data_IF_278261522021
#
_entry.id   IF_278261522021
#
_cell.length_a   1.000
_cell.length_b   1.000
_cell.length_c   1.000
_cell.angle_alpha   90.00
_cell.angle_beta   90.00
_cell.angle_gamma   90.00
#
_symmetry.space_group_name_H-M   'P 1'
#
loop_
_entity.id
_entity.type
_entity.pdbx_description
1 polymer ?
#
# COMPACT_ATOMS: atom_id res chain seq x y z
N UNK A 1 5.10 17.67 -25.85
CA UNK A 1 5.77 17.30 -25.01
C UNK A 1 5.58 15.79 -25.01
N UNK A 2 6.53 15.29 -24.86
CA UNK A 2 7.03 13.57 -24.18
C UNK A 2 6.63 13.29 -23.17
N UNK A 3 4.79 12.15 -23.40
CA UNK A 3 5.10 11.64 -21.80
C UNK A 3 5.74 11.35 -21.59
N UNK A 4 5.56 11.70 -19.56
CA UNK A 4 7.17 11.48 -19.14
C UNK A 4 6.43 10.04 -18.92
N UNK A 5 7.38 9.05 -18.60
CA UNK A 5 7.07 7.54 -18.32
C UNK A 5 6.90 7.01 -16.90
N UNK A 6 5.71 6.94 -16.47
CA UNK A 6 5.31 6.42 -15.02
C UNK A 6 6.40 5.90 -14.43
N UNK A 7 7.13 5.97 -13.05
CA UNK A 7 7.67 5.08 -12.61
C UNK A 7 7.53 3.41 -12.66
N UNK A 8 5.94 3.45 -12.25
CA UNK A 8 6.00 2.26 -12.10
C UNK A 8 3.65 1.39 -13.02
N UNK A 9 4.53 0.84 -13.57
CA UNK A 9 2.90 0.23 -14.29
C UNK A 9 2.26 -1.09 -14.45
N UNK A 10 1.54 -1.09 -13.60
CA UNK A 10 0.50 -2.58 -13.00
C UNK A 10 -0.76 -2.57 -13.98
N UNK A 11 -0.80 -3.47 -15.22
CA UNK A 11 -1.77 -3.89 -16.11
C UNK A 11 -2.31 -4.92 -15.93
N UNK A 12 -3.71 -5.06 -15.57
CA UNK A 12 -4.24 -6.10 -15.19
C UNK A 12 -3.66 -7.05 -14.50
N UNK A 13 -3.10 -6.63 -13.47
CA UNK A 13 -2.82 -7.87 -12.34
C UNK A 13 -3.74 -8.34 -11.89
N UNK A 14 -3.79 -9.60 -11.39
CA UNK A 14 -4.31 -10.61 -11.10
C UNK A 14 -3.43 -11.63 -9.72
N UNK A 15 -3.76 -11.77 -8.74
CA UNK A 15 -3.09 -12.60 -7.83
C UNK A 15 -3.93 -13.57 -7.30
N UNK A 16 -3.61 -15.21 -7.11
CA UNK A 16 -4.30 -15.73 -6.87
C UNK A 16 -3.87 -16.97 -6.10
N UNK A 17 -3.95 -17.02 -4.91
CA UNK A 17 -3.84 -18.69 -3.98
C UNK A 17 -4.87 -19.42 -4.34
N UNK A 18 -4.15 -20.77 -4.34
CA UNK A 18 -4.30 -22.25 -4.29
C UNK A 18 -4.89 -22.76 -3.07
N UNK A 19 -6.05 -23.06 -3.38
CA UNK A 19 -7.17 -23.66 -2.53
C UNK A 19 -7.57 -25.20 -2.71
N UNK A 20 -7.06 -25.82 -2.36
CA UNK A 20 -6.82 -27.45 -3.47
C UNK A 20 -6.65 -27.41 -4.31
N UNK A 21 -7.35 -27.76 -5.57
CA UNK A 21 -7.26 -27.95 -6.90
C UNK A 21 -8.05 -26.00 -8.00
N UNK A 22 -7.99 -25.36 -7.12
CA UNK A 22 -8.53 -24.26 -7.43
C UNK A 22 -7.79 -22.95 -7.28
N UNK A 23 -7.81 -21.87 -7.97
CA UNK A 23 -7.19 -20.34 -7.65
C UNK A 23 -8.75 -19.19 -7.12
N UNK A 24 -7.79 -18.94 -6.38
CA UNK A 24 -9.03 -17.53 -5.95
C UNK A 24 -8.22 -16.70 -5.85
N UNK A 25 -8.79 -15.47 -6.92
CA UNK A 25 -8.14 -14.04 -7.15
C UNK A 25 -7.97 -13.31 -5.44
N UNK A 26 -7.02 -12.82 -4.62
CA UNK A 26 -7.15 -11.98 -4.00
C UNK A 26 -6.74 -10.55 -4.39
N UNK A 27 -6.21 -10.49 -5.55
CA UNK A 27 -6.06 -9.04 -6.28
C UNK A 27 -7.07 -9.71 -7.38
N UNK A 28 -7.33 -8.93 -8.19
CA UNK A 28 -8.19 -9.47 -9.84
C UNK A 28 -8.48 -8.28 -10.28
N UNK A 29 -7.74 -8.15 -11.49
CA UNK A 29 -8.14 -7.01 -12.81
C UNK A 29 -7.44 -6.01 -11.73
N UNK A 30 -6.31 -5.48 -11.14
CA UNK A 30 -5.65 -4.25 -10.90
C UNK A 30 -5.41 -3.75 -12.09
N UNK A 31 -5.20 -2.73 -12.64
CA UNK A 31 -4.58 -1.67 -13.17
C UNK A 31 -4.28 -0.10 -12.15
N UNK A 32 -2.57 0.38 -11.89
CA UNK A 32 -2.50 1.13 -11.33
C UNK A 32 -0.38 1.91 -11.97
N UNK A 33 -1.15 3.33 -11.78
CA UNK A 33 0.39 4.13 -12.24
C UNK A 33 1.30 4.54 -10.64
N UNK A 34 2.51 4.49 -10.57
CA UNK A 34 3.00 5.37 -9.75
C UNK A 34 3.70 6.13 -10.62
N UNK A 35 3.90 8.04 -9.81
CA UNK A 35 4.58 8.62 -11.12
C UNK A 35 5.96 9.12 -9.72
N UNK A 36 6.76 9.57 -10.66
CA UNK A 36 7.88 9.87 -10.09
C UNK A 36 7.68 11.49 -8.71
N UNK A 37 8.21 11.06 -7.52
CA UNK A 37 7.68 12.16 -7.06
C UNK A 37 6.63 12.10 -6.54
N UNK A 38 5.89 11.22 -6.07
CA UNK A 38 4.51 10.70 -5.94
C UNK A 38 4.37 10.05 -4.78
N UNK A 39 3.21 9.95 -3.61
CA UNK A 39 3.20 9.23 -2.38
C UNK A 39 1.81 8.58 -2.99
N UNK A 40 1.47 7.84 -4.07
CA UNK A 40 -0.08 7.09 -4.15
C UNK A 40 -0.25 5.97 -2.70
N UNK A 41 -1.66 6.81 -1.89
CA UNK A 41 -2.13 5.84 -0.58
C UNK A 41 -2.79 4.34 -1.57
N UNK A 42 -2.99 3.52 -1.19
CA UNK A 42 -3.72 2.27 -1.27
C UNK A 42 -4.57 1.72 0.33
N UNK A 43 -5.65 2.11 -0.12
CA UNK A 43 -6.61 1.93 1.54
C UNK A 43 -7.56 1.13 1.04
N UNK A 44 -7.86 0.60 2.34
CA UNK A 44 -9.39 -0.20 2.20
C UNK A 44 -9.54 -1.01 3.70
N UNK A 45 -9.97 -1.83 3.67
CA UNK A 45 -10.53 -3.00 5.08
C UNK A 45 -9.28 -3.97 5.12
N UNK A 46 -8.99 -4.32 5.92
CA UNK A 46 -8.44 -5.44 6.24
C UNK A 46 -8.96 -6.63 5.16
N UNK A 47 -7.93 -7.73 4.63
CA UNK A 47 -8.19 -8.20 3.43
C UNK A 47 -9.30 -8.05 2.23
N UNK A 48 -8.58 -6.68 2.08
CA UNK A 48 -8.97 -5.88 0.33
C UNK A 48 -7.97 -6.67 -0.73
N UNK A 49 -6.77 -7.16 0.00
CA UNK A 49 -5.80 -7.57 -1.07
C UNK A 49 -4.19 -6.69 -1.02
N UNK A 50 -4.34 -5.67 -0.29
CA UNK A 50 -3.28 -4.57 -0.42
C UNK A 50 -2.22 -5.32 -0.15
N UNK A 51 -2.01 -5.51 0.91
CA UNK A 51 -0.27 -6.90 1.30
C UNK A 51 -0.23 -7.52 -0.18
N UNK A 52 -0.79 -8.47 -0.90
CA UNK A 52 -0.61 -9.36 -1.83
C UNK A 52 -0.50 -8.36 -2.93
N UNK A 53 -1.56 -7.41 -3.61
CA UNK A 53 -0.47 -6.68 -4.27
C UNK A 53 0.78 -6.20 -4.21
N UNK A 54 1.48 -5.23 -3.16
CA UNK A 54 2.93 -5.18 -2.57
C UNK A 54 3.57 -5.93 -3.07
N UNK A 55 3.52 -7.66 -2.41
CA UNK A 55 4.18 -8.33 -2.55
C UNK A 55 4.56 -8.46 -3.75
N UNK A 56 3.69 -8.96 -4.65
CA UNK A 56 3.18 -9.23 -5.96
C UNK A 56 4.22 -8.20 -7.02
N UNK A 57 4.65 -7.16 -6.40
CA UNK A 57 5.18 -5.82 -7.33
C UNK A 57 6.77 -6.22 -6.44
N UNK A 58 7.40 -6.82 -6.13
CA UNK A 58 8.52 -6.99 -5.16
C UNK A 58 8.87 -9.14 -5.61
N UNK A 59 7.73 -9.54 -6.12
CA UNK A 59 7.61 -11.16 -6.74
C UNK A 59 7.96 -11.73 -5.62
N UNK A 60 7.30 -11.66 -3.95
CA UNK A 60 7.29 -11.92 -3.00
C UNK A 60 6.32 -12.85 -2.72
N UNK A 61 5.82 -14.03 -3.65
CA UNK A 61 5.07 -15.00 -3.46
C UNK A 61 5.46 -15.87 -3.59
N UNK A 62 5.26 -17.50 -3.09
CA UNK A 62 5.66 -18.42 -3.56
C UNK A 62 4.51 -19.30 -4.32
N UNK A 63 5.83 -19.46 -5.52
CA UNK A 63 5.52 -19.83 -7.15
C UNK A 63 4.46 -21.50 -7.09
N UNK A 64 4.53 -22.36 -6.58
CA UNK A 64 3.74 -23.40 -5.93
C UNK A 64 2.67 -23.26 -5.51
N UNK A 65 2.27 -22.26 -4.86
CA UNK A 65 0.95 -22.15 -4.48
C UNK A 65 0.08 -20.80 -4.81
N UNK A 66 0.67 -19.85 -5.56
CA UNK A 66 0.76 -18.47 -6.47
C UNK A 66 0.69 -18.39 -7.65
N UNK A 67 -0.07 -17.75 -8.14
CA UNK A 67 -0.59 -17.84 -9.68
C UNK A 67 -0.66 -16.10 -10.06
N UNK A 68 0.06 -15.40 -11.06
CA UNK A 68 0.38 -14.22 -11.04
C UNK A 68 0.12 -13.68 -12.41
N UNK A 69 -0.92 -12.99 -12.77
CA UNK A 69 -1.17 -12.72 -14.14
C UNK A 69 -1.52 -11.38 -14.46
N UNK A 70 -0.79 -10.53 -15.70
CA UNK A 70 -1.39 -9.34 -15.85
C UNK A 70 0.48 -9.04 -16.12
N UNK A 71 0.59 -7.93 -15.96
CA UNK A 71 2.21 -7.12 -15.95
C UNK A 71 2.33 -6.25 -15.26
N UNK A 72 3.78 -6.34 -14.55
CA UNK A 72 4.37 -4.68 -13.72
C UNK A 72 5.10 -4.36 -14.36
N UNK A 73 5.49 -3.15 -14.85
CA UNK A 73 6.64 -2.71 -15.73
C UNK A 73 6.88 -1.79 -14.98
N UNK A 74 8.44 -2.11 -14.75
CA UNK A 74 9.54 -1.54 -14.15
C UNK A 74 10.40 -0.56 -15.46
N UNK A 75 10.79 0.59 -15.03
CA UNK A 75 11.55 0.78 -16.82
C UNK A 75 11.09 0.00 -18.11
N UNK A 76 11.90 -0.65 -18.59
CA UNK A 76 11.83 -1.59 -19.83
C UNK A 76 11.42 -3.01 -18.95
N UNK A 77 11.13 -3.22 -18.13
CA UNK A 77 11.16 -4.89 -17.87
C UNK A 77 9.78 -4.85 -17.02
N UNK A 78 9.10 -6.03 -17.74
CA UNK A 78 7.72 -6.67 -16.78
C UNK A 78 8.59 -7.25 -15.99
N UNK A 79 8.55 -7.14 -14.68
CA UNK A 79 9.10 -8.02 -13.40
C UNK A 79 8.47 -9.28 -13.45
N UNK A 80 7.18 -9.27 -13.90
CA UNK A 80 6.52 -10.89 -13.72
C UNK A 80 7.30 -11.97 -14.77
N UNK A 81 7.45 -11.48 -15.47
CA UNK A 81 8.35 -12.69 -16.37
C UNK A 81 10.16 -12.46 -15.64
N UNK A 82 10.74 -11.74 -14.95
CA UNK A 82 12.23 -12.20 -14.12
C UNK A 82 11.91 -13.44 -13.73
N UNK A 83 13.45 -13.78 -14.04
CA UNK A 83 13.74 -14.68 -13.00
C UNK A 83 14.37 -14.54 -11.30
N UNK A 84 14.54 -15.42 -10.60
CA UNK A 84 14.91 -15.04 -9.43
C UNK A 84 16.05 -14.45 -9.26
N UNK A 85 17.14 -14.57 -9.92
CA UNK A 85 18.55 -13.78 -9.64
C UNK A 85 18.27 -12.49 -10.44
N UNK A 86 17.19 -11.93 -11.25
CA UNK A 86 17.25 -10.86 -11.85
C UNK A 86 16.56 -9.65 -10.64
N UNK A 87 15.56 -10.64 -10.28
CA UNK A 87 14.92 -10.05 -9.12
C UNK A 87 15.73 -9.90 -8.50
N UNK A 88 16.44 -10.33 -7.96
CA UNK A 88 17.45 -10.06 -6.76
C UNK A 88 18.03 -8.63 -6.89
N UNK A 89 18.51 -8.02 -8.10
CA UNK A 89 19.03 -7.14 -8.06
C UNK A 89 18.14 -6.27 -8.22
N UNK A 90 16.64 -5.94 -8.55
CA UNK A 90 16.02 -4.75 -8.18
C UNK A 90 15.59 -4.84 -6.41
N UNK A 91 15.03 -6.06 -5.85
CA UNK A 91 14.78 -6.11 -4.57
C UNK A 91 15.94 -5.70 -3.74
N UNK A 92 15.30 -4.21 -3.02
CA UNK A 92 16.21 -3.45 -2.39
C UNK A 92 17.02 -2.78 -2.69
N UNK A 93 17.12 -2.67 -3.81
CA UNK A 93 17.67 -1.82 -4.88
C UNK A 93 17.20 -0.29 -5.49
N UNK A 94 16.07 -1.25 -6.32
CA UNK A 94 15.49 -0.59 -7.02
C UNK A 94 13.77 0.11 -6.43
N UNK A 95 13.45 -1.05 -5.53
CA UNK A 95 12.46 -1.08 -4.96
C UNK A 95 12.71 -1.97 -3.53
N UNK A 96 12.54 -0.77 -2.56
CA UNK A 96 12.46 -1.09 -1.07
C UNK A 96 11.29 -1.33 -0.85
N UNK A 97 11.34 -2.29 0.61
CA UNK A 97 9.89 -2.34 1.27
C UNK A 97 9.69 -2.53 2.25
N UNK A 98 9.03 -1.54 3.18
CA UNK A 98 8.68 -1.85 4.67
C UNK A 98 7.41 -2.38 4.67
N UNK A 99 7.87 -3.40 5.63
CA UNK A 99 6.79 -4.64 5.72
C UNK A 99 5.82 -4.10 7.31
N UNK A 100 4.81 -4.36 7.42
CA UNK A 100 3.77 -4.30 8.83
C UNK A 100 4.54 -4.32 9.81
N UNK A 101 5.03 -5.70 9.94
CA UNK A 101 5.85 -6.27 11.26
C UNK A 101 7.24 -5.98 11.39
N UNK A 102 7.65 -5.22 12.09
CA UNK A 102 8.82 -4.89 12.57
C UNK A 102 9.73 -6.19 13.24
N UNK A 103 9.27 -7.01 14.05
CA UNK A 103 9.49 -7.75 14.84
C UNK A 103 9.59 -9.16 13.65
N UNK A 104 8.90 -9.80 12.86
CA UNK A 104 8.97 -10.89 11.74
C UNK A 104 9.62 -10.31 10.61
N UNK A 105 10.14 -8.96 10.46
CA UNK A 105 10.99 -8.34 9.52
C UNK A 105 12.48 -8.66 9.94
N UNK A 106 13.22 -8.46 11.37
CA UNK A 106 14.40 -8.16 11.60
C UNK A 106 14.64 -9.12 12.18
N UNK A 107 15.98 -9.65 12.19
CA UNK A 107 16.49 -10.95 12.17
C UNK A 107 17.17 -10.83 13.66
N UNK A 108 16.70 -11.56 14.48
CA UNK A 108 16.93 -11.86 16.35
C UNK A 108 18.05 -11.74 16.82
N UNK A 109 18.81 -12.59 15.90
CA UNK A 109 20.34 -13.06 16.10
C UNK A 109 21.10 -11.90 15.47
N UNK A 110 20.89 -11.41 14.49
CA UNK A 110 22.00 -10.35 13.86
C UNK A 110 21.69 -8.81 14.55
N UNK A 111 22.71 -7.93 14.60
CA UNK A 111 23.02 -6.65 15.05
C UNK A 111 22.37 -5.63 14.14
N UNK A 112 22.03 -4.76 14.35
CA UNK A 112 21.60 -3.84 13.53
C UNK A 112 22.27 -3.35 12.06
N UNK A 113 23.54 -3.24 12.57
CA UNK A 113 24.66 -2.75 11.50
C UNK A 113 24.49 -4.35 10.49
N UNK A 114 24.30 -5.34 10.91
CA UNK A 114 24.93 -6.28 10.01
C UNK A 114 23.59 -6.19 9.21
N UNK A 115 22.37 -5.72 9.43
CA UNK A 115 21.32 -6.17 8.85
C UNK A 115 20.82 -5.45 7.41
N UNK A 116 21.54 -3.68 8.47
CA UNK A 116 21.51 -2.92 7.36
C UNK A 116 22.57 -2.82 5.85
N UNK A 117 23.52 -3.30 6.86
CA UNK A 117 24.93 -3.11 6.11
C UNK A 117 24.53 -4.26 4.64
N UNK A 118 23.98 -5.55 4.94
CA UNK A 118 23.54 -6.87 3.98
C UNK A 118 23.13 -6.33 2.79
N UNK A 119 22.06 -5.47 2.57
CA UNK A 119 21.73 -4.38 1.36
C UNK A 119 22.70 -3.86 0.31
N UNK A 120 23.39 -3.37 1.26
CA UNK A 120 25.23 -2.63 0.51
C UNK A 120 25.77 -3.11 -0.18
N UNK A 121 26.11 -4.52 0.96
CA UNK A 121 27.25 -5.27 0.58
C UNK A 121 26.57 -6.22 -0.76
N UNK A 122 25.35 -6.35 -1.13
CA UNK A 122 25.07 -7.22 -2.15
C UNK A 122 24.37 -5.96 -3.60
N UNK A 123 24.33 -5.22 -3.40
CA UNK A 123 23.78 -4.19 -4.33
C UNK A 123 25.29 -3.16 -5.00
N UNK A 124 25.91 -3.01 -4.29
CA UNK A 124 27.27 -1.91 -4.32
C UNK A 124 28.74 -2.20 -3.94
N UNK A 125 29.71 -1.15 -4.49
CA UNK A 125 31.14 -1.98 -4.59
C UNK A 125 31.77 -1.09 -2.95
N UNK A 126 31.00 -0.40 -2.13
CA UNK A 126 31.23 -0.22 -1.17
C UNK A 126 32.33 -1.04 -0.01
N UNK A 127 33.48 -0.37 0.01
CA UNK A 127 34.17 -0.94 1.24
C UNK A 127 33.26 -1.17 3.01
N UNK A 128 33.79 -1.76 3.55
CA UNK A 128 33.56 -2.32 5.41
C UNK A 128 33.20 -0.87 5.60
N UNK A 129 34.51 0.54 5.97
CA UNK A 129 33.96 1.32 6.15
C UNK A 129 33.43 2.55 5.49
N UNK A 130 33.20 2.31 4.68
CA UNK A 130 32.12 3.00 3.73
C UNK A 130 30.20 2.56 3.93
N UNK A 131 30.26 1.19 3.77
CA UNK A 131 29.15 0.83 4.73
C UNK A 131 29.00 1.02 6.20
N UNK A 132 30.02 1.22 6.96
CA UNK A 132 29.81 1.42 8.17
C UNK A 132 29.68 2.98 8.25
N UNK A 133 29.99 4.02 7.56
CA UNK A 133 29.76 5.49 7.04
C UNK A 133 28.31 5.65 6.83
N UNK A 134 27.54 4.86 6.18
CA UNK A 134 26.29 5.01 5.22
C UNK A 134 25.36 4.01 5.93
N UNK A 135 25.37 3.14 6.86
CA UNK A 135 24.50 3.03 8.07
C UNK A 135 24.48 3.62 9.27
N UNK A 136 25.76 4.33 9.92
CA UNK A 136 25.50 5.74 10.03
C UNK A 136 24.62 6.68 9.99
N UNK A 137 25.07 7.39 8.65
CA UNK A 137 24.16 8.28 7.99
C UNK A 137 22.62 7.97 8.15
N UNK A 138 22.51 7.15 7.65
CA UNK A 138 20.63 6.43 7.55
C UNK A 138 20.41 6.31 8.62
N UNK A 139 20.84 5.69 9.87
CA UNK A 139 20.17 5.56 11.48
C UNK A 139 19.76 7.16 11.86
N UNK A 140 20.81 7.76 11.54
CA UNK A 140 20.70 9.60 11.61
C UNK A 140 19.90 10.22 10.78
N UNK A 141 19.77 9.42 9.67
CA UNK A 141 18.40 10.21 8.66
C UNK A 141 17.25 9.77 9.07
N UNK A 142 16.52 8.50 9.68
CA UNK A 142 15.71 7.93 10.57
C UNK A 142 15.74 8.17 12.19
N UNK A 143 16.44 9.57 12.17
CA UNK A 143 16.28 9.74 13.76
C UNK A 143 16.54 8.92 14.90
N UNK A 144 16.75 7.94 15.19
CA UNK A 144 17.76 7.00 15.75
C UNK A 144 18.56 7.50 16.71
N UNK A 145 18.33 8.01 18.00
CA UNK A 145 19.10 8.32 19.03
C UNK A 145 20.05 7.68 19.21
N UNK A 146 21.44 8.37 19.47
CA UNK A 146 22.86 7.77 19.68
C UNK A 146 23.31 6.39 18.84
N UNK A 147 23.15 6.30 17.34
CA UNK A 147 23.43 5.32 16.48
C UNK A 147 24.74 4.51 16.59
N UNK A 148 25.90 5.64 16.79
CA UNK A 148 27.17 3.80 17.31
C UNK A 148 26.63 2.95 18.44
N UNK A 149 26.17 3.25 18.90
CA UNK A 149 25.78 2.15 20.27
C UNK A 149 24.34 1.22 19.41
N UNK A 150 23.17 1.89 18.88
CA UNK A 150 22.64 0.96 18.21
C UNK A 150 23.05 0.37 17.10
N UNK A 151 24.02 0.37 16.11
CA UNK A 151 24.41 -0.53 15.18
C UNK A 151 25.04 -2.10 16.35
N UNK A 152 25.57 -1.76 17.16
CA UNK A 152 25.77 -3.17 17.58
C UNK A 152 24.72 -3.48 18.41
N UNK A 153 23.79 -3.12 18.61
CA UNK A 153 22.28 -3.43 19.51
C UNK A 153 22.15 -4.44 18.52
N UNK A 154 21.28 -5.44 19.36
CA UNK A 154 19.62 -6.41 18.45
C UNK A 154 18.94 -6.05 18.58
N UNK A 155 17.57 -6.92 17.92
CA UNK A 155 16.21 -6.01 17.80
C UNK A 155 15.40 -5.91 19.11
N UNK A 156 15.55 -7.09 20.07
CA UNK A 156 15.15 -7.20 21.09
C UNK A 156 15.91 -5.94 21.94
N UNK A 157 17.12 -5.69 21.95
CA UNK A 157 17.31 -4.06 22.72
C UNK A 157 16.71 -2.90 22.15
N UNK A 158 15.51 -2.95 21.52
CA UNK A 158 15.09 -1.60 20.80
C UNK A 158 13.95 -1.60 21.18
N UNK A 159 13.29 -0.43 21.12
CA UNK A 159 11.79 -0.14 21.37
C UNK A 159 10.94 -0.32 20.27
N UNK A 160 9.96 -0.61 20.41
CA UNK A 160 8.96 -0.56 18.60
C UNK A 160 9.23 0.40 17.88
N UNK A 161 9.23 2.11 18.31
CA UNK A 161 9.30 2.61 17.08
C UNK A 161 10.92 2.36 17.26
N UNK A 162 12.05 2.66 17.54
CA UNK A 162 13.30 2.27 17.23
C UNK A 162 13.39 1.13 15.95
N UNK A 163 12.63 0.00 16.35
CA UNK A 163 12.90 -1.51 15.14
C UNK A 163 12.32 -0.31 13.76
N UNK A 164 10.81 0.00 13.90
CA UNK A 164 10.19 0.71 13.05
C UNK A 164 11.16 1.36 12.04
N UNK A 165 11.97 2.44 12.82
CA UNK A 165 13.02 3.20 12.07
C UNK A 165 14.17 2.19 11.54
N UNK A 166 14.85 1.35 12.02
CA UNK A 166 15.74 0.20 11.64
C UNK A 166 15.12 -0.44 10.44
N UNK A 167 13.97 -0.83 10.12
CA UNK A 167 13.04 -1.49 8.91
C UNK A 167 13.37 -0.20 7.95
N UNK A 168 12.87 0.81 8.06
CA UNK A 168 12.75 2.21 7.34
C UNK A 168 14.42 2.07 6.69
N UNK A 169 15.46 2.04 7.74
CA UNK A 169 16.58 2.15 7.33
C UNK A 169 17.52 1.46 5.85
N UNK A 170 16.86 -0.02 6.54
CA UNK A 170 17.07 -1.11 5.54
C UNK A 170 16.40 -1.03 4.30
N UNK A 171 15.22 -0.30 4.11
CA UNK A 171 14.47 0.15 2.99
C UNK A 171 14.95 1.18 1.70
N UNK A 172 15.76 1.57 2.72
CA UNK A 172 16.84 3.18 2.27
C UNK A 172 17.62 2.70 2.23
N UNK A 173 18.30 2.02 2.43
CA UNK A 173 19.60 1.72 2.52
C UNK A 173 20.70 2.01 1.00
N UNK A 174 20.25 1.32 -0.01
CA UNK A 174 20.35 1.72 -1.57
C UNK A 174 19.79 3.05 -2.11
N UNK A 175 19.06 3.71 -1.51
CA UNK A 175 18.31 5.06 -1.80
C UNK A 175 17.15 4.74 -3.49
N UNK A 176 16.37 3.02 -2.64
CA UNK A 176 15.47 2.93 -4.01
C UNK A 176 14.54 3.75 -4.48
N UNK A 177 14.50 3.64 -5.91
CA UNK A 177 13.69 5.03 -6.53
C UNK A 177 12.25 4.66 -6.75
N UNK A 178 11.96 3.72 -5.96
CA UNK A 178 10.29 3.32 -5.50
C UNK A 178 10.56 2.41 -4.12
N UNK A 179 9.23 2.93 -3.10
CA UNK A 179 9.30 2.41 -1.93
C UNK A 179 7.56 2.07 -1.73
N UNK A 180 7.85 0.92 -1.30
CA UNK A 180 6.79 0.36 -0.96
C UNK A 180 6.31 0.40 0.27
N UNK A 181 5.37 1.14 1.13
CA UNK A 181 5.43 0.78 2.93
C UNK A 181 4.10 0.37 3.23
N UNK A 182 3.71 -1.28 3.46
CA UNK A 182 2.58 -1.82 3.88
C UNK A 182 2.43 -1.65 5.74
N UNK A 183 1.27 -0.92 5.81
CA UNK A 183 1.30 -0.37 7.28
C UNK A 183 2.08 0.10 8.08
N UNK A 184 2.66 1.26 7.66
CA UNK A 184 4.07 1.52 8.23
C UNK A 184 4.32 1.86 9.75
N UNK A 185 3.16 2.31 10.33
CA UNK A 185 2.65 2.84 11.85
C UNK A 185 1.66 2.13 12.36
N UNK A 186 1.62 0.80 11.87
CA UNK A 186 0.81 -0.27 12.74
C UNK A 186 0.98 -0.53 14.15
N UNK A 187 0.55 -0.69 15.07
CA UNK A 187 1.39 -0.92 16.32
C UNK A 187 1.98 -0.02 17.09
N UNK A 188 1.95 0.93 16.98
CA UNK A 188 3.15 2.50 16.79
C UNK A 188 1.90 3.30 17.75
N UNK A 189 1.90 3.91 19.13
CA UNK A 189 1.61 5.34 19.45
C UNK A 189 1.53 6.01 18.18
N UNK A 190 0.37 6.93 18.93
CA UNK A 190 0.23 7.91 17.50
C UNK A 190 1.30 9.17 17.60
N UNK A 191 2.17 9.47 18.84
CA UNK A 191 3.09 10.19 17.99
C UNK A 191 4.12 9.89 17.63
N UNK A 192 4.81 8.40 17.74
CA UNK A 192 5.79 7.75 17.10
C UNK A 192 4.81 7.48 15.54
N UNK A 193 3.82 7.24 15.18
CA UNK A 193 3.47 6.99 13.95
C UNK A 193 3.35 8.52 13.49
N UNK A 194 2.70 9.65 14.08
CA UNK A 194 2.97 10.74 13.10
C UNK A 194 4.71 11.16 12.94
N UNK A 195 5.49 10.59 13.94
CA UNK A 195 6.85 10.95 13.52
C UNK A 195 8.05 10.04 12.24
N UNK A 196 7.03 8.64 12.27
CA UNK A 196 7.10 7.90 11.02
C UNK A 196 6.96 8.88 9.67
N UNK A 197 5.65 9.42 9.33
CA UNK A 197 4.91 9.93 8.53
C UNK A 197 5.74 10.98 8.06
N UNK A 198 6.07 11.77 9.21
CA UNK A 198 7.00 13.35 8.70
C UNK A 198 8.38 12.41 8.23
N UNK A 199 8.91 11.93 8.95
CA UNK A 199 10.08 11.08 8.49
C UNK A 199 9.93 10.65 6.73
N UNK A 200 8.56 10.01 6.22
CA UNK A 200 8.56 9.52 5.45
C UNK A 200 7.97 10.63 3.57
N UNK A 201 7.95 11.35 4.50
CA UNK A 201 7.53 12.70 3.60
C UNK A 201 9.19 13.65 3.51
N UNK A 202 9.85 13.60 4.36
CA UNK A 202 11.47 14.56 4.49
C UNK A 202 11.98 13.33 3.59
N UNK A 203 12.09 12.30 3.42
CA UNK A 203 12.84 11.02 2.44
C UNK A 203 12.14 11.20 1.07
N UNK A 204 10.89 11.38 0.99
CA UNK A 204 10.06 11.37 -0.63
C UNK A 204 10.63 12.66 -0.67
N UNK A 205 10.87 14.00 0.01
CA UNK A 205 11.33 15.10 -0.57
C UNK A 205 13.02 15.09 -1.22
N UNK A 206 13.95 14.36 -0.25
CA UNK A 206 14.66 14.25 0.08
C UNK A 206 15.42 13.70 -1.63
N UNK A 207 14.76 12.37 -1.70
CA UNK A 207 15.34 11.62 -2.58
C UNK A 207 14.48 11.51 -3.69
N UNK A 208 13.27 12.09 -3.85
CA UNK A 208 12.51 12.34 -4.91
C UNK A 208 11.87 10.71 -5.38
N UNK A 209 11.89 10.07 -4.73
CA UNK A 209 11.20 8.68 -4.90
C UNK A 209 9.08 8.64 -5.17
N UNK A 210 9.10 7.32 -5.61
CA UNK A 210 7.80 7.24 -5.86
C UNK A 210 7.21 6.36 -4.21
N UNK A 211 6.42 6.80 -3.69
CA UNK A 211 5.94 5.80 -2.70
C UNK A 211 4.81 4.92 -2.78
N UNK A 212 4.44 3.61 -3.11
CA UNK A 212 3.07 3.31 -2.24
C UNK A 212 2.67 3.13 -1.09
N UNK A 213 2.54 3.85 -0.37
CA UNK A 213 1.43 3.90 0.65
C UNK A 213 0.42 2.81 1.08
N UNK A 214 0.31 1.72 1.87
CA UNK A 214 -0.53 1.15 2.07
C UNK A 214 -0.81 0.99 3.32
N UNK A 215 -2.27 1.86 3.91
CA UNK A 215 -2.76 1.75 4.78
C UNK A 215 -4.50 1.72 4.82
N UNK A 216 -4.89 1.87 6.22
CA UNK A 216 -6.13 2.04 6.74
C UNK A 216 -6.90 3.37 7.20
N UNK A 217 -5.45 4.09 7.50
CA UNK A 217 -5.96 5.41 8.66
C UNK A 217 -5.72 6.15 7.66
N UNK A 218 -7.45 6.53 7.22
CA UNK A 218 -7.46 7.56 5.96
C UNK A 218 -7.31 9.04 6.55
N UNK A 219 -6.61 9.80 7.85
CA UNK A 219 -6.24 10.81 8.58
C UNK A 219 -4.53 10.58 7.75
N UNK A 220 -4.12 9.65 7.94
CA UNK A 220 -2.81 9.86 7.44
C UNK A 220 -2.78 9.77 6.10
N UNK A 221 -3.94 9.42 5.02
CA UNK A 221 -3.51 9.53 3.79
C UNK A 221 -3.99 11.35 3.30
N UNK A 222 -5.11 11.64 3.93
CA UNK A 222 -5.19 12.99 3.74
C UNK A 222 -4.21 14.08 3.77
N UNK A 223 -3.15 13.45 4.91
CA UNK A 223 -1.92 14.54 5.28
C UNK A 223 -1.38 14.34 4.40
N UNK A 224 -0.67 12.93 3.69
CA UNK A 224 0.59 12.87 3.43
C UNK A 224 0.44 12.39 1.68
N UNK A 225 -0.72 11.84 1.16
CA UNK A 225 -0.41 11.34 -0.21
C UNK A 225 -1.25 12.10 -1.51
N UNK A 226 -0.68 12.01 -2.30
CA UNK A 226 -1.04 12.99 -3.91
C UNK A 226 -2.24 12.39 -4.44
N UNK A 227 -2.25 11.31 -3.98
CA UNK A 227 -3.26 9.97 -5.12
C UNK A 227 -3.34 9.01 -4.12
N UNK A 228 -5.13 8.60 -4.45
CA UNK A 228 -5.88 7.27 -3.46
C UNK A 228 -6.34 6.33 -4.39
N UNK A 229 -6.10 5.17 -4.11
CA UNK A 229 -6.68 3.92 -4.93
C UNK A 229 -7.61 3.23 -3.70
N UNK A 230 -8.88 3.10 -3.63
CA UNK A 230 -9.36 2.20 -2.51
C UNK A 230 -9.80 1.30 -3.27
N UNK A 231 -8.96 0.37 -2.40
CA UNK A 231 -9.26 -1.17 -2.61
C UNK A 231 -10.12 -2.28 -1.64
N UNK A 232 -11.30 -2.56 -2.18
CA UNK A 232 -12.46 -3.26 -1.98
C UNK A 232 -12.05 -5.00 -2.52
N UNK A 233 -12.01 -6.02 -1.70
CA UNK A 233 -12.30 -7.47 -2.14
C UNK A 233 -11.68 -7.92 -3.55
N UNK A 234 -10.51 -7.02 -3.41
CA UNK A 234 -9.19 -7.58 -4.65
C UNK A 234 -9.49 -6.36 -5.63
N UNK A 235 -10.40 -5.96 -5.65
CA UNK A 235 -10.61 -4.92 -6.37
C UNK A 235 -10.10 -2.93 -6.11
N UNK A 236 -9.76 -2.26 -7.51
CA UNK A 236 -9.92 -0.76 -7.36
C UNK A 236 -10.92 -0.81 -7.36
N UNK A 237 -11.78 -0.12 -6.67
CA UNK A 237 -13.30 0.40 -6.62
C UNK A 237 -13.37 1.91 -6.66
N UNK A 238 -12.28 3.05 -6.60
CA UNK A 238 -12.21 4.19 -7.14
C UNK A 238 -10.78 5.11 -6.55
N UNK A 239 -9.61 5.74 -7.58
CA UNK A 239 -9.20 6.07 -7.77
C UNK A 239 -9.14 7.82 -8.32
N UNK A 240 -8.59 8.29 -7.19
CA UNK A 240 -8.60 10.15 -7.64
C UNK A 240 -7.08 10.53 -6.49
N UNK A 241 -7.07 11.97 -6.95
CA UNK A 241 -6.46 12.82 -6.37
C UNK A 241 -6.93 12.91 -4.97
N UNK A 242 -6.01 12.94 -3.77
CA UNK A 242 -6.82 13.21 -2.55
C UNK A 242 -7.52 13.89 -2.43
N UNK A 243 -7.25 15.01 -2.36
CA UNK A 243 -8.56 16.48 -2.50
C UNK A 243 -9.76 16.20 -2.74
N UNK A 244 -9.86 15.72 -4.30
CA UNK A 244 -11.28 14.99 -4.68
C UNK A 244 -11.85 13.93 -3.82
N UNK A 245 -10.95 12.43 -4.14
CA UNK A 245 -11.69 11.92 -3.17
C UNK A 245 -12.59 12.30 -1.94
N UNK A 246 -11.74 12.83 -0.74
CA UNK A 246 -12.07 13.31 0.23
C UNK A 246 -13.34 14.51 0.06
N UNK A 247 -13.50 15.24 -0.75
CA UNK A 247 -14.25 16.44 -1.07
C UNK A 247 -15.24 15.58 -1.68
N UNK A 248 -15.28 14.33 -2.87
CA UNK A 248 -16.27 14.37 -3.55
C UNK A 248 -16.20 12.61 -3.95
N UNK A 249 -16.43 12.20 -2.78
CA UNK A 249 -15.87 10.15 -2.91
C UNK A 249 -17.31 9.52 -3.85
N UNK A 250 -17.09 9.16 -4.54
CA UNK A 250 -18.07 8.25 -5.48
C UNK A 250 -18.84 6.64 -5.27
N UNK A 251 -17.36 6.33 -5.15
CA UNK A 251 -18.38 4.54 -5.08
C UNK A 251 -18.59 4.29 -3.25
N UNK A 252 -19.55 3.40 -3.87
CA UNK A 252 -20.41 3.14 -2.28
C UNK A 252 -19.44 2.89 -1.42
N UNK A 253 -18.29 2.12 -1.53
CA UNK A 253 -17.54 1.71 -0.39
C UNK A 253 -16.79 2.96 0.32
N UNK A 254 -16.27 3.49 -0.96
CA UNK A 254 -15.76 4.50 -0.46
C UNK A 254 -16.01 5.89 0.40
N UNK A 255 -17.55 6.03 0.02
CA UNK A 255 -18.39 6.71 0.40
C UNK A 255 -18.64 6.65 2.34
N UNK A 256 -18.94 5.54 2.24
CA UNK A 256 -18.92 4.12 3.63
C UNK A 256 -17.67 4.11 4.52
N UNK A 257 -16.74 4.42 3.86
CA UNK A 257 -15.21 4.12 4.42
C UNK A 257 -14.84 5.68 4.99
N UNK A 258 -15.32 6.65 4.46
CA UNK A 258 -15.09 8.11 5.01
C UNK A 258 -15.96 8.55 5.86
N UNK A 259 -17.10 7.85 5.91
CA UNK A 259 -18.31 7.91 6.75
C UNK A 259 -18.25 7.30 8.28
N UNK A 260 -17.13 6.46 8.13
CA UNK A 260 -16.66 5.53 9.29
C UNK A 260 -15.66 6.29 9.85
N UNK A 261 -14.97 7.11 9.36
CA UNK A 261 -14.16 7.65 10.38
C UNK A 261 -14.10 8.32 11.62
N UNK A 262 -13.79 8.26 12.72
CA UNK A 262 -14.19 9.14 13.76
C UNK A 262 -14.36 10.40 13.74
N UNK A 263 -14.93 11.21 14.00
CA UNK A 263 -15.23 12.61 13.55
C UNK A 263 -16.16 13.34 14.86
N UNK A 264 -15.81 14.38 15.26
CA UNK A 264 -16.91 14.75 16.39
C UNK A 264 -18.55 14.87 16.32
N UNK A 265 -19.13 13.95 16.38
CA UNK A 265 -20.14 13.29 16.65
C UNK A 265 -21.14 14.61 17.36
N UNK A 266 -22.31 15.03 16.62
CA UNK A 266 -23.45 15.89 17.10
C UNK A 266 -24.27 14.69 18.06
N UNK A 267 -24.81 15.66 19.21
CA UNK A 267 -25.37 15.38 20.33
C UNK A 267 -26.87 13.94 19.74
N UNK A 268 -26.81 12.78 19.80
CA UNK A 268 -27.58 11.96 19.68
C UNK A 268 -27.19 11.31 17.84
N UNK A 269 -25.70 11.63 17.51
CA UNK A 269 -25.82 11.10 16.10
C UNK A 269 -24.98 9.85 16.22
N UNK A 270 -24.71 8.33 15.61
CA UNK A 270 -24.09 7.30 16.06
C UNK A 270 -23.18 7.20 14.37
N UNK A 271 -21.85 6.77 14.81
CA UNK A 271 -21.08 7.07 13.95
C UNK A 271 -21.67 5.50 12.59
N UNK A 272 -20.92 5.84 11.54
CA UNK A 272 -21.66 5.25 10.86
C UNK A 272 -20.40 3.49 10.18
N UNK A 273 -21.16 2.80 10.40
CA UNK A 273 -20.56 1.18 10.01
C UNK A 273 -21.23 0.84 9.21
N UNK A 274 -20.00 0.11 8.70
CA UNK A 274 -20.12 -0.68 7.55
C UNK A 274 -20.97 -1.79 7.44
N UNK A 275 -22.01 -1.92 7.41
CA UNK A 275 -22.51 -3.44 7.92
C UNK A 275 -21.79 -4.60 6.57
N UNK A 276 -21.86 -5.95 7.53
CA UNK A 276 -21.05 -7.01 7.26
C UNK A 276 -19.80 -7.00 7.36
N UNK A 277 -19.08 -8.10 6.53
CA UNK A 277 -17.18 -8.37 6.64
C UNK A 277 -16.81 -8.28 5.12
N UNK A 278 -15.51 -7.92 4.57
CA UNK A 278 -15.23 -8.35 3.10
C UNK A 278 -15.36 -9.94 3.49
N UNK A 279 -16.06 -10.39 1.97
CA UNK A 279 -16.07 -11.74 1.90
C UNK A 279 -14.57 -12.56 1.69
N UNK A 280 -14.82 -13.96 2.01
CA UNK A 280 -13.42 -14.66 2.18
C UNK A 280 -13.70 -14.96 0.42
N UNK A 281 -12.14 -15.35 0.04
CA UNK A 281 -11.40 -15.26 -1.17
C UNK A 281 -12.47 -16.51 -1.67
N UNK A 282 -13.01 -17.41 -1.26
CA UNK A 282 -13.61 -18.81 -1.80
C UNK A 282 -15.50 -18.06 -2.06
N UNK A 283 -15.49 -17.10 -1.69
CA UNK A 283 -17.25 -16.64 -1.32
C UNK A 283 -17.18 -15.44 -2.06
N UNK A 284 -15.90 -14.87 -3.02
CA UNK A 284 -15.79 -13.98 -3.60
C UNK A 284 -17.02 -13.54 -4.86
N UNK A 285 -17.70 -12.97 -5.42
CA UNK A 285 -18.67 -12.75 -6.50
C UNK A 285 -17.96 -12.62 -7.68
N UNK A 286 -17.63 -13.59 -8.67
CA UNK A 286 -16.65 -14.04 -9.73
C UNK A 286 -17.51 -12.22 -10.73
N UNK A 287 -18.76 -12.51 -10.72
CA UNK A 287 -19.25 -11.01 -11.30
C UNK A 287 -20.15 -9.93 -10.71
N UNK A 288 -20.32 -8.72 -11.09
CA UNK A 288 -21.28 -7.88 -10.83
C UNK A 288 -20.33 -7.27 -9.31
N UNK A 289 -20.95 -5.94 -8.61
CA UNK A 289 -20.50 -5.27 -7.18
C UNK A 289 -20.21 -5.85 -6.93
N UNK A 290 -18.92 -5.92 -6.12
CA UNK A 290 -18.39 -7.01 -4.96
C UNK A 290 -18.79 -6.49 -3.87
N UNK A 291 -19.38 -5.00 -3.88
CA UNK A 291 -19.71 -4.58 -2.52
C UNK A 291 -21.74 -4.55 -1.86
N UNK A 292 -22.19 -5.01 -3.54
CA UNK A 292 -23.47 -5.11 -3.45
C UNK A 292 -24.17 -5.55 -2.06
N UNK A 293 -23.55 -7.15 -1.79
CA UNK A 293 -24.49 -7.58 -0.88
C UNK A 293 -24.09 -6.61 0.88
N UNK A 294 -23.23 -5.51 0.75
CA UNK A 294 -23.21 -4.79 1.71
C UNK A 294 -24.32 -3.18 2.15
N UNK A 295 -24.57 -3.44 0.70
CA UNK A 295 -25.51 -2.49 1.16
C UNK A 295 -26.95 -2.73 0.40
N UNK A 296 -27.77 -3.54 1.25
CA UNK A 296 -28.75 -4.06 0.31
C UNK A 296 -30.14 -3.34 0.71
N UNK A 297 -29.95 -2.25 0.76
CA UNK A 297 -31.44 -1.19 0.35
C UNK A 297 -31.31 -0.84 -1.03
N UNK A 298 -30.46 -1.26 -1.76
CA UNK A 298 -30.05 -0.67 -2.97
C UNK A 298 -31.02 -1.79 -3.82
N UNK A 299 -31.65 -1.16 -5.24
CA UNK A 299 -32.68 -1.83 -5.92
C UNK A 299 -31.26 -2.74 -6.82
N UNK A 300 -31.29 -3.76 -7.21
CA UNK A 300 -30.82 -4.77 -7.88
C UNK A 300 -30.14 -3.75 -9.21
N UNK A 301 -30.94 -3.48 -9.90
CA UNK A 301 -30.69 -2.89 -11.41
C UNK A 301 -29.89 -1.83 -11.35
N UNK A 302 -29.93 -0.72 -10.17
CA UNK A 302 -28.58 -0.07 -9.63
C UNK A 302 -27.24 -0.90 -9.83
N UNK A 303 -27.02 -1.53 -10.18
CA UNK A 303 -25.49 -2.28 -10.19
C UNK A 303 -24.78 -2.80 -11.43
N UNK A 304 -23.83 -3.15 -11.73
CA UNK A 304 -23.46 -3.55 -13.21
C UNK A 304 -23.44 -4.81 -13.08
N UNK A 305 -23.55 -5.79 -14.49
CA UNK A 305 -22.96 -7.20 -14.25
C UNK A 305 -22.13 -7.40 -14.41
N UNK A 306 -21.00 -6.34 -14.95
CA UNK A 306 -19.27 -6.31 -15.25
C UNK A 306 -19.04 -5.14 -14.83
N UNK A 307 -19.00 -4.16 -13.82
CA UNK A 307 -18.64 -2.98 -13.44
C UNK A 307 -16.68 -2.79 -13.90
N UNK A 308 -16.92 -1.88 -14.98
CA UNK A 308 -15.13 -1.37 -15.22
C UNK A 308 -14.99 -0.65 -14.84
N UNK A 309 -13.43 -0.09 -13.94
CA UNK A 309 -12.90 1.02 -13.60
C UNK A 309 -13.14 2.00 -14.68
N UNK A 310 -13.79 3.48 -14.69
CA UNK A 310 -14.04 3.87 -15.81
C UNK A 310 -13.45 5.43 -15.37
N UNK A 311 -12.60 6.63 -16.11
CA UNK A 311 -12.48 7.67 -15.77
C UNK A 311 -14.03 8.56 -15.95
N UNK A 312 -14.48 9.28 -14.65
CA UNK A 312 -15.46 10.21 -14.48
C UNK A 312 -15.31 11.65 -14.58
N UNK A 313 -13.95 11.71 -14.81
CA UNK A 313 -13.78 13.43 -14.64
C UNK A 313 -11.99 13.27 -14.63
N UNK A 314 -11.26 14.05 -14.71
CA UNK A 314 -9.79 14.09 -14.96
C UNK A 314 -9.17 14.00 -13.91
N UNK A 315 -8.70 12.60 -13.87
CA UNK A 315 -7.76 11.38 -12.60
C UNK A 315 -8.52 11.10 -11.87
N UNK A 316 -10.14 11.14 -11.89
CA UNK A 316 -11.06 9.98 -10.87
C UNK A 316 -11.53 9.37 -11.61
N UNK A 317 -11.41 7.75 -11.06
CA UNK A 317 -12.39 6.90 -12.09
C UNK A 317 -12.95 6.10 -11.03
N UNK A 318 -14.13 5.28 -11.14
CA UNK A 318 -14.84 5.07 -10.28
C UNK A 318 -15.31 3.64 -11.35
N UNK A 319 -15.38 1.92 -9.81
CA UNK A 319 -15.87 1.34 -10.93
C UNK A 319 -17.16 0.86 -10.24
N UNK A 320 -17.96 0.81 -12.13
CA UNK A 320 -19.04 0.15 -11.99
C UNK A 320 -20.22 1.57 -11.99
N UNK A 321 -21.24 1.80 -11.83
CA UNK A 321 -22.26 3.25 -12.37
C UNK A 321 -23.32 2.79 -10.56
N UNK A 322 -23.21 2.08 -9.82
CA UNK A 322 -23.94 1.99 -8.46
C UNK A 322 -24.08 3.30 -7.51
N UNK A 323 -22.62 4.16 -7.68
CA UNK A 323 -22.55 5.38 -7.14
C UNK A 323 -23.45 6.55 -7.60
N UNK A 324 -24.01 6.36 -8.76
CA UNK A 324 -24.94 6.91 -9.33
C UNK A 324 -26.11 6.98 -8.63
N UNK A 325 -26.88 5.99 -8.07
CA UNK A 325 -27.86 5.82 -7.28
C UNK A 325 -27.79 5.13 -5.53
N UNK A 326 -26.79 5.53 -5.22
CA UNK A 326 -26.22 5.39 -3.87
C UNK A 326 -27.00 6.28 -2.97
N UNK A 327 -27.08 5.82 -1.83
CA UNK A 327 -27.63 6.94 -0.69
C UNK A 327 -27.69 6.19 0.73
N UNK A 328 -27.21 6.97 1.54
CA UNK A 328 -27.26 6.35 3.05
C UNK A 328 -29.32 6.09 3.62
N UNK A 329 -29.41 5.05 4.10
CA UNK A 329 -30.33 4.64 4.60
C UNK A 329 -30.74 6.15 5.81
N UNK A 330 -31.92 7.34 5.17
CA UNK A 330 -32.84 7.97 5.94
C UNK A 330 -32.33 9.15 5.16
N UNK A 331 -31.57 9.26 4.06
CA UNK A 331 -31.46 10.03 3.03
C UNK A 331 -32.12 10.19 1.53
N UNK A 332 -33.31 9.45 1.78
CA UNK A 332 -34.07 9.03 0.44
C UNK A 332 -34.59 9.87 -0.32
N UNK A 333 -34.69 11.19 0.18
CA UNK A 333 -35.20 12.43 -0.59
C UNK A 333 -35.02 13.41 -0.50
N UNK A 334 -32.82 13.32 -0.55
CA UNK A 334 -32.42 14.51 -0.71
C UNK A 334 -31.14 14.50 -2.00
N UNK A 335 -31.84 13.44 -3.10
CA UNK A 335 -31.27 13.10 -4.00
C UNK A 335 -32.16 14.03 -4.97
#
# INVERSE_FOLDING_TARGET
MAVEKSLLEINNLSVGFRYGDKFYNAVDDVSLTLEKDEILAIVGESGSGKSTLATAIIGLHDPLNTRVEGEIIYQDYDLNKLNEKLYNKIRGNDIGMIFQDPLGTLNPVMTVYKQIAESLLYHTDMNEEQRKARVLELLNQVGIPRPEQVMKAYPHELSGGMRQRVVIAIALANKPPILIADEPTTALDVTIQAQILDLMNDIQEETHNGIILITHDLGVVAETADRVAVMYAGQIVEEAPVEELFANPKHPYTRSLLKSVPHELADGEELHVIHGTVPSLQNLPRKGDRFKDRIPWMDDDAFDDDPQLTEISPGHKVRGNSWKHFYFPGEENKA
#
